data_IF_855922685922
#
_entry.id   IF_855922685922
#
_cell.length_a   1.000
_cell.length_b   1.000
_cell.length_c   1.000
_cell.angle_alpha   90.00
_cell.angle_beta   90.00
_cell.angle_gamma   90.00
#
_symmetry.space_group_name_H-M   'P 1'
#
loop_
_entity.id
_entity.type
_entity.pdbx_description
1 polymer ?
#
# COMPACT_ATOMS: atom_id res chain seq x y z
N UNK A 1 33.61 -4.83 18.32
CA UNK A 1 33.28 -3.23 18.95
C UNK A 1 31.61 -4.25 19.70
N UNK A 2 31.68 -2.45 20.54
CA UNK A 2 30.65 -2.70 21.72
C UNK A 2 29.70 -1.81 21.48
N UNK A 3 29.92 -1.13 19.99
CA UNK A 3 29.26 0.33 19.79
C UNK A 3 27.86 -0.54 19.11
N UNK A 4 26.71 -0.22 19.10
CA UNK A 4 25.39 -0.32 18.06
C UNK A 4 25.32 0.78 17.05
N UNK A 5 24.99 0.39 16.00
CA UNK A 5 25.23 1.07 14.95
C UNK A 5 24.05 0.51 14.17
N UNK A 6 23.30 1.34 13.33
CA UNK A 6 22.17 1.29 12.85
C UNK A 6 21.67 -0.44 12.40
N UNK A 7 22.96 -0.34 10.94
CA UNK A 7 23.22 -1.45 10.15
C UNK A 7 24.46 -2.43 10.72
N UNK A 8 24.02 -3.62 11.40
CA UNK A 8 23.02 -4.61 11.39
C UNK A 8 21.90 -4.59 12.75
N UNK A 9 22.31 -3.85 13.64
CA UNK A 9 21.69 -3.94 15.06
C UNK A 9 20.33 -3.52 14.46
N UNK A 10 19.89 -2.11 14.68
CA UNK A 10 18.58 -1.67 14.45
C UNK A 10 17.71 -2.03 13.19
N UNK A 11 18.63 -2.30 12.09
CA UNK A 11 17.71 -3.26 11.15
C UNK A 11 17.36 -4.57 11.14
N UNK A 12 18.20 -5.25 12.32
CA UNK A 12 18.15 -6.50 12.38
C UNK A 12 16.56 -7.11 13.43
N UNK A 13 16.88 -6.13 14.20
CA UNK A 13 15.84 -5.41 15.57
C UNK A 13 14.31 -5.60 14.77
N UNK A 14 14.59 -4.76 13.84
CA UNK A 14 13.17 -4.26 13.12
C UNK A 14 12.94 -5.19 12.71
N UNK A 15 13.31 -6.17 11.30
CA UNK A 15 13.30 -7.60 11.00
C UNK A 15 12.39 -8.40 11.89
N UNK A 16 13.34 -8.61 12.86
CA UNK A 16 12.83 -9.60 14.24
C UNK A 16 11.77 -9.34 14.37
N UNK A 17 11.52 -7.80 14.42
CA UNK A 17 10.03 -7.70 15.02
C UNK A 17 8.80 -7.72 13.97
N UNK A 18 9.39 -7.21 13.37
CA UNK A 18 8.08 -8.13 11.54
C UNK A 18 7.79 -8.78 11.67
N UNK A 19 8.92 -10.19 11.90
CA UNK A 19 8.49 -11.43 11.87
C UNK A 19 7.64 -12.39 12.61
N UNK A 20 8.13 -11.96 13.85
CA UNK A 20 7.67 -12.23 14.87
C UNK A 20 5.93 -11.55 15.02
N UNK A 21 5.75 -10.35 14.69
CA UNK A 21 4.26 -9.78 14.48
C UNK A 21 3.90 -10.88 13.23
N UNK A 22 4.13 -11.05 12.17
CA UNK A 22 3.77 -11.60 11.00
C UNK A 22 3.51 -13.02 11.73
N UNK A 23 3.52 -13.39 12.58
CA UNK A 23 3.59 -15.17 12.91
C UNK A 23 2.91 -14.89 14.20
N UNK A 24 2.56 -13.85 14.68
CA UNK A 24 1.16 -13.56 15.71
C UNK A 24 0.04 -13.46 15.54
N UNK A 25 -0.74 -14.73 15.88
CA UNK A 25 -2.36 -14.86 15.61
C UNK A 25 -2.95 -13.53 16.10
N UNK A 26 -3.82 -12.57 15.79
CA UNK A 26 -4.56 -11.64 16.02
C UNK A 26 -6.04 -11.72 16.26
N UNK A 27 -6.70 -12.78 15.83
CA UNK A 27 -8.24 -12.82 15.63
C UNK A 27 -8.74 -13.45 16.72
N UNK A 28 -7.41 -14.51 17.17
CA UNK A 28 -8.17 -15.29 18.49
C UNK A 28 -8.59 -16.56 18.52
N UNK A 29 -8.29 -16.81 17.18
CA UNK A 29 -8.45 -17.94 16.58
C UNK A 29 -6.56 -18.40 16.67
N UNK A 30 -5.93 -18.70 16.99
CA UNK A 30 -4.50 -18.98 17.24
C UNK A 30 -4.03 -20.14 15.89
N UNK A 31 -4.68 -19.56 14.70
CA UNK A 31 -3.94 -19.58 13.71
C UNK A 31 -3.32 -19.02 13.05
N UNK A 32 -2.15 -18.55 13.01
CA UNK A 32 -1.25 -18.23 12.06
C UNK A 32 -1.48 -17.38 10.95
N UNK A 33 -1.62 -15.86 10.90
CA UNK A 33 -2.12 -15.19 9.86
C UNK A 33 -1.81 -15.20 8.18
N UNK A 34 -2.55 -15.59 7.21
CA UNK A 34 -1.58 -15.71 5.78
C UNK A 34 -1.14 -14.37 5.40
N UNK A 35 -1.13 -13.09 5.28
CA UNK A 35 -0.53 -12.39 5.60
C UNK A 35 -0.38 -11.05 7.22
N UNK A 36 0.29 -10.75 6.90
CA UNK A 36 0.60 -9.29 7.96
C UNK A 36 0.93 -7.70 7.39
N UNK A 37 0.53 -7.07 7.55
CA UNK A 37 0.12 -5.33 6.32
C UNK A 37 0.86 -4.46 7.73
N UNK A 38 1.96 -3.90 6.98
CA UNK A 38 2.65 -3.20 7.62
C UNK A 38 2.92 -1.60 7.17
N UNK A 39 2.38 -0.82 7.99
CA UNK A 39 2.24 0.70 7.43
C UNK A 39 3.29 1.52 7.97
N UNK A 40 4.61 1.59 7.03
CA UNK A 40 5.23 3.04 7.23
C UNK A 40 5.20 4.20 6.93
N UNK A 41 5.17 4.83 8.25
CA UNK A 41 4.26 6.46 8.18
C UNK A 41 5.95 7.67 7.52
N UNK A 42 5.35 8.32 7.68
CA UNK A 42 6.15 9.30 7.11
C UNK A 42 6.31 9.56 5.43
N UNK A 43 7.33 11.02 4.94
CA UNK A 43 7.33 11.12 3.40
C UNK A 43 9.07 10.09 3.14
N UNK A 44 9.06 9.27 2.03
CA UNK A 44 10.13 8.56 1.92
C UNK A 44 11.23 10.08 1.63
N UNK A 45 12.51 9.29 2.07
CA UNK A 45 13.33 10.35 2.40
C UNK A 45 13.80 10.80 3.54
N UNK A 46 12.41 11.18 4.66
CA UNK A 46 12.97 11.46 5.69
C UNK A 46 13.52 10.97 6.93
N UNK A 47 14.55 11.38 7.65
CA UNK A 47 15.52 10.94 8.42
C UNK A 47 15.22 10.21 9.20
N UNK A 48 13.60 10.13 9.64
CA UNK A 48 13.35 9.28 11.12
C UNK A 48 12.93 8.14 10.22
N UNK A 49 12.19 8.17 9.39
CA UNK A 49 12.24 6.59 8.55
C UNK A 49 13.21 6.13 7.50
N UNK A 50 14.25 6.16 7.75
CA UNK A 50 15.82 5.83 6.93
C UNK A 50 15.90 4.43 7.78
N UNK A 51 16.03 3.99 9.02
CA UNK A 51 16.21 2.78 9.30
C UNK A 51 15.46 1.75 9.08
N UNK A 52 14.03 2.01 9.01
CA UNK A 52 13.02 1.47 8.73
C UNK A 52 12.68 1.25 6.96
N UNK A 53 13.28 1.92 6.37
CA UNK A 53 13.23 1.71 4.80
C UNK A 53 14.24 1.04 4.59
N UNK A 54 15.15 0.94 5.12
CA UNK A 54 16.58 0.38 4.94
C UNK A 54 16.65 -0.92 5.65
N UNK A 55 15.72 -1.39 6.34
CA UNK A 55 15.56 -2.78 6.97
C UNK A 55 14.24 -3.40 6.30
N UNK A 56 13.11 -2.97 5.58
CA UNK A 56 12.30 -3.18 4.87
C UNK A 56 13.44 -3.90 3.42
N UNK A 57 14.02 -3.09 2.90
CA UNK A 57 14.97 -3.50 1.60
C UNK A 57 16.03 -4.43 2.13
N UNK A 58 16.60 -4.39 3.36
CA UNK A 58 17.09 -5.98 3.57
C UNK A 58 16.00 -7.40 4.20
N UNK A 59 15.30 -7.07 4.03
CA UNK A 59 14.62 -7.79 4.29
C UNK A 59 13.33 -8.35 3.48
N UNK A 60 13.03 -7.86 2.22
CA UNK A 60 13.25 -8.88 1.05
C UNK A 60 14.07 -9.69 0.30
N UNK A 61 15.32 -9.47 1.43
CA UNK A 61 16.39 -10.39 0.84
C UNK A 61 16.01 -11.33 2.21
N UNK A 62 15.75 -11.16 3.11
CA UNK A 62 15.43 -12.08 4.16
C UNK A 62 14.45 -13.23 3.93
N UNK A 63 13.01 -13.10 3.52
CA UNK A 63 12.23 -13.91 3.20
C UNK A 63 11.67 -14.09 2.41
N UNK A 64 12.73 -13.84 0.83
CA UNK A 64 11.97 -13.74 -0.56
C UNK A 64 11.60 -12.36 -0.96
N UNK A 65 11.96 -12.11 -2.14
CA UNK A 65 11.26 -11.47 -2.64
C UNK A 65 9.53 -11.32 -2.96
N UNK A 66 9.41 -12.66 -3.69
CA UNK A 66 7.88 -13.11 -3.38
C UNK A 66 6.90 -13.22 -1.97
N UNK A 67 7.65 -13.35 -1.23
CA UNK A 67 6.73 -12.71 -0.30
C UNK A 67 6.46 -11.81 0.23
N UNK A 68 7.08 -10.57 -0.32
CA UNK A 68 6.67 -9.48 0.08
C UNK A 68 6.06 -8.17 -1.22
N UNK A 69 4.90 -7.74 -0.65
CA UNK A 69 4.58 -6.84 -1.92
C UNK A 69 4.92 -5.13 -1.45
N UNK A 70 5.15 -4.50 -2.01
CA UNK A 70 5.99 -3.30 -1.79
C UNK A 70 4.68 -2.32 -2.54
N UNK A 71 3.34 -1.65 -0.98
CA UNK A 71 2.68 -0.62 -1.96
C UNK A 71 3.30 0.69 -1.62
N UNK A 72 3.00 1.82 -2.21
CA UNK A 72 3.58 2.96 -2.45
C UNK A 72 2.46 3.99 -2.14
N UNK A 73 1.93 3.93 -1.41
CA UNK A 73 0.65 5.67 -0.58
C UNK A 73 1.70 7.46 -1.76
N UNK A 74 0.74 7.56 -2.26
CA UNK A 74 1.46 8.77 -2.93
C UNK A 74 0.10 9.56 -3.11
N UNK A 75 0.46 10.62 -3.47
CA UNK A 75 -0.58 12.32 -3.65
C UNK A 75 -0.03 12.49 -4.79
N UNK A 76 -1.38 12.62 -5.69
CA UNK A 76 -1.70 12.93 -6.65
C UNK A 76 -2.66 14.72 -7.00
N UNK A 77 -1.91 15.48 -6.54
CA UNK A 77 -2.72 16.79 -5.95
C UNK A 77 -3.43 16.83 -8.07
N UNK A 78 -4.79 17.83 -7.73
CA UNK A 78 -5.80 18.37 -8.62
C UNK A 78 -5.46 19.82 -8.66
N UNK A 79 -5.06 20.60 -9.55
CA UNK A 79 -4.60 21.61 -9.60
C UNK A 79 -5.28 22.45 -10.80
N UNK A 80 -5.81 23.57 -10.73
CA UNK A 80 -6.45 24.58 -11.44
C UNK A 80 -7.44 25.10 -11.45
N UNK A 81 -8.30 25.83 -12.44
CA UNK A 81 -10.24 25.21 -12.67
C UNK A 81 -10.26 24.36 -13.35
N UNK A 82 -9.63 23.71 -14.39
CA UNK A 82 -9.63 22.27 -15.43
C UNK A 82 -9.42 21.44 -14.50
N UNK A 83 -8.97 21.07 -13.55
CA UNK A 83 -8.69 19.85 -12.93
C UNK A 83 -8.03 19.34 -13.30
N UNK A 84 -6.22 19.75 -13.51
CA UNK A 84 -5.60 18.81 -13.98
C UNK A 84 -4.99 17.95 -13.16
N UNK A 85 -4.94 16.63 -13.00
CA UNK A 85 -4.36 15.96 -12.29
C UNK A 85 -2.46 15.86 -12.30
N UNK A 86 -1.58 16.41 -11.56
CA UNK A 86 -0.05 16.21 -10.96
C UNK A 86 0.20 15.19 -10.84
N UNK A 87 1.27 14.22 -11.81
CA UNK A 87 2.34 13.53 -11.56
C UNK A 87 3.48 13.66 -11.26
N UNK A 88 3.89 14.49 -10.70
CA UNK A 88 5.22 15.04 -10.71
C UNK A 88 5.69 14.73 -9.20
N UNK A 89 4.62 14.86 -8.69
CA UNK A 89 5.11 14.30 -6.95
C UNK A 89 5.33 13.08 -6.63
N UNK A 90 4.21 12.43 -6.90
CA UNK A 90 4.79 10.42 -7.27
C UNK A 90 5.80 9.90 -8.04
N UNK A 91 5.87 10.42 -9.00
CA UNK A 91 7.37 10.62 -10.12
C UNK A 91 8.17 10.67 -8.80
N UNK A 92 8.58 11.72 -8.54
CA UNK A 92 9.60 11.57 -7.34
C UNK A 92 9.49 11.11 -6.40
N UNK A 93 8.68 10.69 -5.07
CA UNK A 93 8.94 9.80 -4.58
C UNK A 93 9.05 8.04 -4.42
N UNK A 94 8.60 7.83 -6.16
CA UNK A 94 8.83 6.55 -6.39
C UNK A 94 10.18 6.32 -6.69
N UNK A 95 11.04 7.49 -7.29
CA UNK A 95 12.18 7.84 -7.54
C UNK A 95 13.25 7.51 -6.09
N UNK A 96 12.88 8.11 -5.61
CA UNK A 96 13.39 8.42 -4.25
C UNK A 96 13.66 6.78 -3.50
N UNK A 97 12.26 6.08 -3.42
CA UNK A 97 12.35 5.25 -3.31
C UNK A 97 12.94 3.97 -4.04
N UNK A 98 13.03 4.00 -5.33
CA UNK A 98 14.17 3.18 -5.86
C UNK A 98 15.53 3.35 -5.84
N UNK A 99 15.99 5.05 -5.58
CA UNK A 99 17.23 5.23 -5.35
C UNK A 99 17.56 4.42 -3.63
N UNK A 100 16.82 3.63 -2.62
CA UNK A 100 16.65 3.44 -1.42
C UNK A 100 16.62 1.71 -1.38
N UNK A 101 16.26 1.71 -2.98
CA UNK A 101 16.57 -0.07 -3.59
C UNK A 101 15.38 -1.07 -3.12
N UNK A 102 14.11 -0.19 -3.09
CA UNK A 102 12.90 -0.76 -3.11
C UNK A 102 11.90 -0.76 -4.13
N UNK A 103 11.34 -1.33 -4.79
CA UNK A 103 10.87 -1.28 -5.83
C UNK A 103 9.39 -0.76 -5.63
N UNK A 104 8.01 -0.37 -5.96
CA UNK A 104 6.67 -0.48 -5.41
C UNK A 104 6.49 -1.76 -6.20
N UNK A 105 4.88 -2.62 -5.85
CA UNK A 105 4.88 -3.54 -6.71
C UNK A 105 3.05 -2.82 -7.43
N UNK A 106 2.39 -1.70 -6.30
CA UNK A 106 1.79 -0.59 -6.52
C UNK A 106 1.57 0.19 -6.27
N UNK A 107 1.20 1.34 -6.90
CA UNK A 107 0.73 2.42 -6.49
C UNK A 107 -0.59 3.07 -6.57
N UNK A 108 -0.72 3.37 -4.75
CA UNK A 108 -2.48 3.50 -4.59
C UNK A 108 -2.02 5.30 -4.62
N UNK A 109 -2.65 5.80 -5.63
CA UNK A 109 -2.70 7.42 -5.62
C UNK A 109 -3.87 8.04 -4.95
N UNK A 110 -3.31 8.43 -3.94
CA UNK A 110 -4.56 9.57 -3.25
C UNK A 110 -4.75 10.91 -4.25
N UNK A 111 -6.11 11.24 -4.57
CA UNK A 111 -6.34 12.31 -5.13
C UNK A 111 -7.67 12.79 -4.94
N UNK A 112 -7.87 13.83 -5.36
CA UNK A 112 -9.70 14.78 -4.70
C UNK A 112 -10.84 13.44 -5.93
N UNK A 113 -10.49 13.47 -6.93
CA UNK A 113 -11.15 12.77 -8.03
C UNK A 113 -10.59 11.72 -8.39
N UNK A 114 -10.95 10.66 -8.99
CA UNK A 114 -11.00 9.08 -9.94
C UNK A 114 -9.93 9.87 -10.59
N UNK A 115 -8.86 9.11 -11.24
CA UNK A 115 -7.50 9.08 -11.97
C UNK A 115 -8.46 9.05 -12.87
N UNK A 116 -7.61 9.60 -14.03
CA UNK A 116 -8.41 9.36 -15.23
C UNK A 116 -7.25 8.69 -16.17
N UNK A 117 -7.47 7.90 -17.12
CA UNK A 117 -6.54 7.02 -17.47
C UNK A 117 -5.24 7.66 -18.41
N UNK A 118 -5.34 9.22 -18.77
CA UNK A 118 -3.77 9.46 -19.27
C UNK A 118 -3.04 9.57 -18.24
N UNK A 119 -3.45 10.26 -17.39
CA UNK A 119 -2.34 10.22 -15.52
C UNK A 119 -2.40 8.64 -15.25
N UNK A 120 -3.51 7.61 -15.48
CA UNK A 120 -2.66 6.76 -14.74
C UNK A 120 -1.38 6.03 -15.77
N UNK A 121 -1.65 5.73 -17.38
CA UNK A 121 -0.86 5.39 -17.88
C UNK A 121 0.37 6.10 -18.28
N UNK A 122 0.68 7.63 -17.45
CA UNK A 122 1.85 8.48 -17.53
C UNK A 122 2.75 7.82 -15.86
N UNK A 123 1.73 7.60 -15.15
CA UNK A 123 2.43 6.76 -13.95
C UNK A 123 2.79 5.72 -13.65
N UNK A 124 2.34 5.32 -14.65
CA UNK A 124 2.62 3.62 -14.65
C UNK A 124 3.87 3.66 -15.68
N UNK A 125 4.14 4.07 -16.47
CA UNK A 125 5.28 4.27 -17.32
C UNK A 125 6.62 4.79 -16.77
N UNK A 126 6.45 6.04 -16.00
CA UNK A 126 7.39 6.63 -15.26
C UNK A 126 7.56 6.06 -13.95
N UNK A 127 7.09 5.30 -13.25
CA UNK A 127 6.81 4.21 -12.29
C UNK A 127 7.67 2.83 -12.82
N UNK A 128 7.30 2.82 -13.84
CA UNK A 128 7.54 0.67 -13.77
C UNK A 128 6.74 0.23 -13.25
N UNK A 129 5.16 0.20 -12.99
CA UNK A 129 4.61 0.31 -12.29
C UNK A 129 3.33 -0.44 -13.30
N UNK A 130 2.52 -1.31 -13.14
CA UNK A 130 1.69 -1.96 -14.54
C UNK A 130 0.45 -0.93 -14.45
N UNK A 131 -0.05 -0.86 -15.40
CA UNK A 131 -1.27 0.31 -15.31
C UNK A 131 -2.52 -0.21 -14.43
N UNK A 132 -2.59 -1.17 -14.09
CA UNK A 132 -3.50 -1.94 -13.35
C UNK A 132 -3.06 -2.11 -11.79
N UNK A 133 -1.73 -1.70 -11.72
CA UNK A 133 -1.50 -2.08 -10.45
C UNK A 133 -1.30 -0.33 -9.73
N UNK A 134 -1.75 1.12 -10.42
CA UNK A 134 -1.47 1.69 -10.15
C UNK A 134 -3.20 2.41 -9.80
N UNK A 135 -3.69 2.19 -8.81
CA UNK A 135 -4.70 2.06 -7.74
C UNK A 135 -5.16 3.39 -7.65
N UNK A 136 -6.33 3.94 -7.89
CA UNK A 136 -6.96 5.49 -7.60
C UNK A 136 -7.63 5.33 -6.45
N UNK A 137 -7.27 5.81 -5.44
CA UNK A 137 -7.73 6.20 -3.98
C UNK A 137 -8.13 7.61 -3.39
N UNK A 138 -9.53 8.10 -4.45
CA UNK A 138 -9.88 9.44 -4.52
C UNK A 138 -11.20 9.54 -3.40
N UNK A 139 -11.51 10.68 -3.28
CA UNK A 139 -12.31 11.01 -1.91
C UNK A 139 -13.81 10.66 -2.40
N UNK A 140 -14.46 9.93 -1.08
CA UNK A 140 -15.82 9.11 -1.12
C UNK A 140 -16.84 9.47 -0.40
N UNK A 141 -17.51 9.34 -0.25
CA UNK A 141 -18.57 10.01 0.70
C UNK A 141 -18.60 9.36 2.00
N UNK A 142 -18.09 8.27 2.60
CA UNK A 142 -17.45 8.01 3.71
C UNK A 142 -16.52 6.56 3.75
N UNK A 143 -15.70 6.84 4.87
CA UNK A 143 -14.36 5.78 4.73
C UNK A 143 -14.10 4.45 4.40
N UNK A 144 -15.82 3.89 4.92
CA UNK A 144 -16.36 2.34 4.33
C UNK A 144 -16.36 2.06 3.17
N UNK A 145 -16.47 3.30 2.09
CA UNK A 145 -16.31 3.18 0.66
C UNK A 145 -14.86 2.68 0.25
N UNK A 146 -13.84 3.25 1.03
CA UNK A 146 -12.57 2.64 0.84
C UNK A 146 -12.55 1.34 0.04
N UNK A 147 -12.59 0.32 1.36
CA UNK A 147 -12.20 -1.38 0.58
C UNK A 147 -13.25 -1.28 -0.26
N UNK A 148 -14.30 -0.99 -0.53
CA UNK A 148 -15.19 -1.43 -2.01
C UNK A 148 -14.33 -0.58 -3.30
N UNK A 149 -13.82 0.62 -3.08
CA UNK A 149 -13.12 1.41 -4.51
C UNK A 149 -12.06 0.79 -4.65
N UNK A 150 -11.30 -0.41 -3.63
CA UNK A 150 -10.04 -0.53 -3.79
C UNK A 150 -10.44 -1.94 -4.32
N UNK A 151 -11.05 -3.14 -3.78
CA UNK A 151 -12.02 -3.90 -4.66
C UNK A 151 -12.42 -4.13 -6.15
N UNK A 152 -12.79 -3.06 -6.42
CA UNK A 152 -13.52 -2.73 -7.34
C UNK A 152 -12.17 -2.01 -8.79
N UNK A 153 -11.22 -1.89 -8.07
CA UNK A 153 -10.09 -1.91 -8.83
C UNK A 153 -8.77 -3.23 -8.97
N UNK A 154 -9.48 -4.59 -8.70
CA UNK A 154 -8.52 -5.83 -8.43
C UNK A 154 -7.27 -5.79 -7.61
N UNK A 155 -7.63 -4.82 -6.20
CA UNK A 155 -6.28 -5.14 -5.43
C UNK A 155 -6.60 -6.24 -5.28
N UNK A 156 -7.41 -6.84 -4.39
CA UNK A 156 -7.71 -8.20 -3.90
C UNK A 156 -7.07 -9.38 -4.98
N UNK A 157 -7.48 -9.06 -6.19
CA UNK A 157 -6.68 -9.85 -6.83
C UNK A 157 -5.60 -10.23 -7.52
N UNK A 158 -4.63 -8.74 -7.52
CA UNK A 158 -3.34 -8.31 -7.68
C UNK A 158 -2.51 -9.03 -6.07
N UNK A 159 -3.33 -8.76 -5.52
CA UNK A 159 -2.49 -9.33 -3.83
C UNK A 159 -2.42 -10.82 -3.87
N UNK A 160 -3.86 -11.27 -4.18
CA UNK A 160 -3.58 -13.18 -4.52
C UNK A 160 -2.87 -13.82 -6.07
N UNK A 161 -2.80 -12.98 -6.89
CA UNK A 161 -1.56 -13.46 -7.73
C UNK A 161 -0.02 -13.32 -7.17
N UNK A 162 0.19 -12.45 -6.51
CA UNK A 162 1.63 -12.41 -5.82
C UNK A 162 1.82 -13.45 -5.08
N UNK A 163 0.83 -13.33 -4.35
CA UNK A 163 1.28 -13.69 -3.00
C UNK A 163 0.59 -15.39 -2.92
N UNK A 164 0.15 -16.16 -4.16
CA UNK A 164 -0.55 -16.90 -4.16
C UNK A 164 -1.74 -17.87 -3.55
N UNK A 165 -2.30 -16.86 -2.90
CA UNK A 165 -3.97 -16.98 -2.31
C UNK A 165 -4.80 -17.28 -2.71
N UNK A 166 -5.79 -18.38 -2.42
CA UNK A 166 -6.87 -18.90 -3.07
C UNK A 166 -8.42 -17.64 -2.27
N UNK A 167 -8.36 -17.04 -3.09
CA UNK A 167 -9.94 -15.91 -2.21
C UNK A 167 -10.89 -16.81 -2.59
N UNK A 168 -11.90 -16.69 -1.57
CA UNK A 168 -13.43 -17.59 -1.21
C UNK A 168 -13.72 -16.99 -2.38
N UNK A 169 -14.75 -17.37 -3.53
CA UNK A 169 -15.68 -16.95 -4.46
C UNK A 169 -16.92 -16.10 -3.92
N UNK A 170 -17.30 -16.49 -2.52
CA UNK A 170 -18.11 -15.85 -1.67
C UNK A 170 -17.86 -14.88 -0.43
N UNK A 171 -17.50 -13.71 -0.96
CA UNK A 171 -17.00 -13.11 0.01
C UNK A 171 -17.93 -11.84 1.37
N UNK A 172 -18.21 -12.67 2.33
CA UNK A 172 -19.53 -12.03 2.82
C UNK A 172 -19.30 -11.13 3.50
N UNK A 173 -17.82 -10.88 3.64
CA UNK A 173 -17.37 -10.05 4.78
C UNK A 173 -17.49 -8.83 4.15
N UNK A 174 -17.10 -8.71 2.20
CA UNK A 174 -17.53 -7.51 2.06
C UNK A 174 -18.71 -7.04 1.96
N UNK A 175 -19.49 -8.07 1.56
CA UNK A 175 -20.84 -7.57 0.78
C UNK A 175 -21.38 -7.34 2.45
N UNK A 176 -21.39 -7.59 3.76
CA UNK A 176 -21.34 -7.10 4.83
C UNK A 176 -20.65 -5.40 5.09
N UNK A 177 -19.50 -5.91 4.61
CA UNK A 177 -18.92 -4.22 4.57
C UNK A 177 -19.50 -3.24 3.74
N UNK A 178 -19.85 -3.78 2.59
CA UNK A 178 -21.09 -2.92 1.63
C UNK A 178 -22.32 -2.57 1.82
N UNK A 179 -23.09 -3.39 2.82
CA UNK A 179 -23.87 -2.70 3.43
C UNK A 179 -23.69 -1.75 4.33
N UNK A 180 -22.52 -1.81 5.40
CA UNK A 180 -22.18 -1.10 6.20
C UNK A 180 -21.58 0.68 5.36
N UNK A 181 -21.26 0.69 4.53
CA UNK A 181 -20.66 1.78 3.82
C UNK A 181 -22.01 2.15 3.27
N UNK A 182 -22.85 1.88 2.30
CA UNK A 182 -24.24 2.17 2.09
C UNK A 182 -25.06 2.73 3.06
N UNK A 183 -25.02 1.75 4.62
CA UNK A 183 -26.24 2.54 5.51
C UNK A 183 -25.73 3.93 6.01
N UNK A 184 -24.45 4.00 5.91
CA UNK A 184 -23.58 5.53 6.88
C UNK A 184 -24.41 6.42 5.80
N UNK A 185 -23.75 6.15 3.52
CA UNK A 185 -24.72 7.21 3.37
C UNK A 185 -25.96 8.00 3.53
N UNK A 186 -26.37 6.49 4.08
CA UNK A 186 -28.39 7.71 4.34
C UNK A 186 -28.33 7.82 5.53
N UNK A 187 -27.28 8.02 6.47
CA UNK A 187 -27.15 9.07 7.65
C UNK A 187 -26.83 10.25 7.58
N UNK A 188 -25.98 10.86 6.46
CA UNK A 188 -25.61 11.75 5.62
C UNK A 188 -26.67 12.75 5.52
N UNK A 189 -27.56 11.99 4.36
CA UNK A 189 -29.12 12.63 4.48
C UNK A 189 -30.27 12.90 5.35
N UNK A 190 -29.97 12.57 6.53
CA UNK A 190 -30.90 13.40 7.57
C UNK A 190 -30.38 14.54 8.12
#
# INVERSE_FOLDING_TARGET
GKTVQVIPHITNEIQDWIERVAHTPSDGNGEEPDACVIELGGTVGDIESAPFVEALRQFQFRVGQENVCFVHVSLIPVMGPVGEQKTKPTQHTVKELRGLGINPHMLVCRSKSPLIDETRNKISAFCHVPPEAVVSAHDVSNIYQVPIMLESQGVTSMLSDRFGFEIPAKRKVLDDWKQLADHVDTLDDA
#
